data_IF_280956341519
#
_entry.id   IF_280956341519
#
_cell.length_a   1.000
_cell.length_b   1.000
_cell.length_c   1.000
_cell.angle_alpha   90.00
_cell.angle_beta   90.00
_cell.angle_gamma   90.00
#
_symmetry.space_group_name_H-M   'P 1'
#
loop_
_entity.id
_entity.type
_entity.pdbx_description
1 polymer ?
#
# COMPACT_ATOMS: atom_id res chain seq x y z
N UNK A 1 -11.89 17.92 1.04
CA UNK A 1 -10.50 18.58 1.62
C UNK A 1 -10.46 19.97 0.88
N UNK A 2 -10.25 20.17 0.05
CA UNK A 2 -10.29 21.82 -0.56
C UNK A 2 -11.87 22.55 -1.04
N UNK A 3 -12.93 22.12 -0.52
CA UNK A 3 -14.18 22.70 -0.08
C UNK A 3 -14.26 23.23 0.91
N UNK A 4 -14.04 21.98 2.15
CA UNK A 4 -13.77 21.75 3.37
C UNK A 4 -13.03 23.30 4.33
N UNK A 5 -11.91 23.31 3.32
CA UNK A 5 -10.77 24.31 3.89
C UNK A 5 -10.10 23.93 5.09
N UNK A 6 -9.87 22.88 5.85
CA UNK A 6 -9.15 22.91 7.27
C UNK A 6 -8.19 23.87 7.28
N UNK A 7 -8.06 24.10 8.42
CA UNK A 7 -7.25 24.86 9.45
C UNK A 7 -5.90 23.60 9.90
N UNK A 8 -6.40 22.37 9.99
CA UNK A 8 -5.33 21.41 10.63
C UNK A 8 -6.27 19.90 9.81
N UNK A 9 -4.87 18.87 9.82
CA UNK A 9 -4.98 17.69 8.76
C UNK A 9 -4.77 17.15 9.56
N UNK A 10 -5.91 16.06 10.17
CA UNK A 10 -5.41 14.43 11.41
C UNK A 10 -5.42 13.54 10.76
N UNK A 11 -4.45 13.13 10.82
CA UNK A 11 -4.36 11.54 9.93
C UNK A 11 -4.06 10.17 10.87
N UNK A 12 -4.84 9.14 10.73
CA UNK A 12 -4.62 8.16 11.04
C UNK A 12 -3.29 7.32 10.61
N UNK A 13 -3.02 7.47 11.78
CA UNK A 13 -1.01 6.16 11.77
C UNK A 13 -0.97 6.80 12.95
N UNK A 14 0.55 6.21 13.57
CA UNK A 14 0.71 6.05 14.39
C UNK A 14 1.73 7.54 14.68
N UNK A 15 1.77 8.12 16.26
CA UNK A 15 2.33 9.53 16.09
C UNK A 15 3.92 9.68 16.07
N UNK A 16 4.21 8.52 16.17
CA UNK A 16 6.10 8.33 15.82
C UNK A 16 6.35 8.77 14.12
N UNK A 17 4.86 9.17 13.60
CA UNK A 17 5.52 9.86 12.07
C UNK A 17 5.61 10.74 12.31
N UNK A 18 4.96 11.65 12.80
CA UNK A 18 4.93 13.20 13.08
C UNK A 18 6.42 13.58 12.89
N UNK A 19 7.68 13.03 13.22
CA UNK A 19 8.95 13.84 12.66
C UNK A 19 9.54 13.52 11.32
N UNK A 20 8.57 12.71 10.78
CA UNK A 20 8.85 12.57 9.08
C UNK A 20 8.13 12.63 8.02
N UNK A 21 6.82 13.74 8.59
CA UNK A 21 5.58 14.11 7.42
C UNK A 21 6.11 15.01 6.79
N UNK A 22 6.80 15.99 6.82
CA UNK A 22 7.37 16.80 6.10
C UNK A 22 8.13 16.18 4.88
N UNK A 23 8.79 15.04 4.93
CA UNK A 23 9.57 14.22 4.02
C UNK A 23 8.67 14.07 2.91
N UNK A 24 7.47 13.94 2.83
CA UNK A 24 5.82 13.54 1.80
C UNK A 24 5.98 15.08 1.30
N UNK A 25 6.42 15.83 1.74
CA UNK A 25 6.51 16.72 0.46
C UNK A 25 7.87 17.11 -0.64
N UNK A 26 8.77 15.85 -0.22
CA UNK A 26 9.97 16.16 -0.71
C UNK A 26 9.51 15.86 -2.48
N UNK A 27 10.38 16.42 -3.26
CA UNK A 27 9.78 15.90 -4.60
C UNK A 27 10.39 14.71 -5.53
N UNK A 28 11.37 14.30 -4.64
CA UNK A 28 11.98 12.98 -5.31
C UNK A 28 10.88 11.39 -4.40
N UNK A 29 10.07 12.04 -2.91
CA UNK A 29 9.83 10.53 -2.51
C UNK A 29 8.85 10.53 -3.63
N UNK A 30 8.57 8.80 -4.12
CA UNK A 30 7.48 8.29 -4.80
C UNK A 30 7.04 6.96 -4.49
N UNK A 31 5.62 7.41 -4.34
CA UNK A 31 4.78 5.70 -3.79
C UNK A 31 5.08 4.77 -4.80
N UNK A 32 4.82 3.37 -4.31
CA UNK A 32 4.77 2.84 -2.66
C UNK A 32 6.08 3.04 -2.32
N UNK A 33 5.65 3.53 -0.81
CA UNK A 33 6.17 3.81 0.37
C UNK A 33 5.91 3.03 1.52
N UNK A 34 6.70 2.88 2.72
CA UNK A 34 6.04 2.24 3.70
C UNK A 34 6.68 3.24 4.91
N UNK A 35 6.12 3.30 5.68
CA UNK A 35 6.48 4.04 7.00
C UNK A 35 7.23 2.86 8.07
N UNK A 36 8.50 2.96 8.24
CA UNK A 36 9.02 2.02 9.11
C UNK A 36 9.06 2.65 10.67
N UNK A 37 8.17 1.97 11.25
CA UNK A 37 8.13 1.92 12.79
C UNK A 37 8.87 1.45 13.53
N UNK A 38 9.81 1.45 14.71
CA UNK A 38 10.75 0.36 15.30
C UNK A 38 11.31 0.86 16.44
N UNK A 39 11.77 0.42 17.06
CA UNK A 39 11.95 0.32 18.79
C UNK A 39 13.83 0.11 18.26
N UNK A 40 14.54 1.20 19.14
CA UNK A 40 15.88 1.55 18.44
C UNK A 40 16.82 0.59 19.09
N UNK A 41 16.59 0.12 20.57
CA UNK A 41 17.27 -1.42 21.14
C UNK A 41 16.83 -2.48 20.52
N UNK A 42 15.67 -2.63 20.19
CA UNK A 42 14.77 -4.31 19.76
C UNK A 42 14.37 -3.89 17.93
N UNK A 43 15.30 -4.08 17.05
CA UNK A 43 14.80 -3.14 15.79
C UNK A 43 13.77 -4.46 14.95
N UNK A 44 14.06 -5.83 15.66
CA UNK A 44 12.63 -6.66 15.33
C UNK A 44 11.26 -6.35 15.91
N UNK A 45 11.15 -5.76 16.54
CA UNK A 45 9.61 -5.02 17.10
C UNK A 45 9.73 -3.69 15.98
N UNK A 46 9.69 -4.19 15.11
CA UNK A 46 8.94 -2.92 13.45
C UNK A 46 7.29 -3.10 13.16
N UNK A 47 6.97 -2.38 12.67
CA UNK A 47 6.17 -1.77 12.25
C UNK A 47 5.64 -1.54 10.87
N UNK A 48 5.09 -1.86 9.73
CA UNK A 48 5.34 -1.07 8.26
C UNK A 48 3.98 -0.44 8.15
N UNK A 49 3.69 0.70 7.77
CA UNK A 49 2.40 1.39 7.43
C UNK A 49 2.88 1.70 6.00
N UNK A 50 2.10 0.94 4.65
CA UNK A 50 2.41 0.88 3.35
C UNK A 50 1.54 2.20 2.86
N UNK A 51 2.37 3.03 2.13
CA UNK A 51 1.24 4.33 1.54
C UNK A 51 1.42 4.09 -0.01
N UNK A 52 0.36 4.24 -0.99
CA UNK A 52 0.46 4.81 -2.67
C UNK A 52 -0.12 5.76 -2.85
N UNK A 53 0.25 6.18 -4.42
CA UNK A 53 -0.36 7.49 -4.42
C UNK A 53 -1.56 7.23 -4.52
N UNK A 54 -2.28 6.87 -4.46
CA UNK A 54 -3.98 6.61 -4.18
C UNK A 54 -4.49 6.35 -2.87
N UNK A 55 -3.30 6.51 -1.92
CA UNK A 55 -3.72 6.40 -0.30
C UNK A 55 -4.66 7.93 0.01
N UNK A 56 -5.78 7.51 0.80
CA UNK A 56 -6.20 8.59 1.14
C UNK A 56 -5.75 9.60 2.21
N UNK A 57 -4.61 8.62 2.81
CA UNK A 57 -3.79 9.75 4.04
C UNK A 57 -2.85 9.97 2.83
N UNK A 58 -2.20 9.42 2.28
CA UNK A 58 -0.99 10.01 1.74
C UNK A 58 -1.08 11.24 0.50
N UNK A 59 -2.21 11.53 0.28
CA UNK A 59 -2.96 12.65 -0.78
C UNK A 59 -3.29 13.60 0.53
N UNK A 60 -3.50 13.25 1.92
CA UNK A 60 -4.14 14.26 3.16
C UNK A 60 -2.34 14.86 3.38
N UNK A 61 -2.12 14.40 3.89
CA UNK A 61 -0.75 14.73 4.16
C UNK A 61 -0.14 15.89 3.16
N UNK A 62 0.06 15.34 1.50
CA UNK A 62 0.67 15.77 0.37
C UNK A 62 -0.43 17.25 0.41
N UNK A 63 -1.33 17.26 0.46
CA UNK A 63 -2.71 18.69 0.26
C UNK A 63 -2.27 19.48 1.55
N UNK A 64 -1.98 18.97 3.03
CA UNK A 64 -1.88 19.98 4.21
C UNK A 64 -0.53 20.24 4.04
N UNK A 65 0.74 19.29 3.60
CA UNK A 65 2.17 20.36 3.28
C UNK A 65 1.78 21.29 2.31
N UNK A 66 1.55 21.26 1.44
CA UNK A 66 0.87 21.61 -0.40
C UNK A 66 0.62 23.00 0.17
N UNK A 67 -0.08 23.21 1.55
CA UNK A 67 -0.63 24.38 1.95
C UNK A 67 -0.05 25.39 3.14
N UNK A 68 0.63 24.54 3.53
CA UNK A 68 1.42 24.89 4.75
C UNK A 68 0.66 24.78 6.19
N UNK A 69 -0.35 23.54 5.89
CA UNK A 69 -1.46 23.36 7.17
C UNK A 69 -0.75 22.81 7.55
N UNK A 70 -0.67 22.73 9.12
CA UNK A 70 -0.45 21.74 10.35
C UNK A 70 -1.23 19.89 9.85
N UNK A 71 -0.51 19.13 9.95
CA UNK A 71 -0.75 17.60 9.65
C UNK A 71 -0.02 17.05 11.36
N UNK A 72 -0.93 15.73 11.74
CA UNK A 72 -0.47 14.91 12.97
C UNK A 72 -1.28 13.63 12.49
N UNK A 73 -0.01 12.17 12.74
CA UNK A 73 -1.01 11.27 13.16
C UNK A 73 -1.53 11.03 14.63
N UNK A 74 -3.01 10.55 14.62
CA UNK A 74 -3.87 10.80 15.62
C UNK A 74 -3.99 9.09 15.87
N UNK A 75 -3.44 8.17 15.22
CA UNK A 75 -3.92 6.73 15.99
C UNK A 75 -3.22 6.41 17.07
N UNK A 76 -2.89 5.11 17.92
CA UNK A 76 -2.61 4.75 19.15
C UNK A 76 -0.80 5.07 18.51
N UNK A 77 0.11 5.35 20.09
CA UNK A 77 1.49 4.92 19.87
C UNK A 77 1.79 3.20 19.60
N UNK A 78 2.80 3.15 18.93
CA UNK A 78 2.64 1.46 18.44
C UNK A 78 3.10 0.32 19.96
N UNK A 79 4.13 1.41 20.77
CA UNK A 79 3.97 0.74 22.27
C UNK A 79 2.96 1.16 22.87
N UNK A 80 1.89 0.96 22.34
CA UNK A 80 0.59 1.19 23.78
C UNK A 80 0.13 0.31 22.52
N UNK A 81 -0.01 -0.24 21.06
CA UNK A 81 -0.87 -1.10 20.37
C UNK A 81 -1.10 -2.92 20.89
N UNK A 82 -1.45 -3.21 20.95
CA UNK A 82 -1.69 -5.19 21.24
C UNK A 82 -1.61 -5.57 19.86
N UNK A 83 -1.03 -7.06 20.41
CA UNK A 83 -1.42 -7.68 19.28
C UNK A 83 -2.68 -7.97 18.73
N UNK A 84 -3.13 -7.38 17.80
CA UNK A 84 -4.24 -7.49 16.88
C UNK A 84 -4.81 -8.87 16.18
N UNK A 85 -5.25 -9.48 17.42
CA UNK A 85 -5.98 -11.24 16.78
C UNK A 85 -6.58 -10.63 15.97
N UNK A 86 -6.37 -11.39 14.91
CA UNK A 86 -7.57 -11.04 13.40
C UNK A 86 -9.08 -11.35 14.09
N UNK A 87 -10.10 -10.45 13.90
CA UNK A 87 -11.33 -10.61 14.52
C UNK A 87 -11.49 -11.72 13.59
N UNK A 88 -12.23 -12.86 13.55
CA UNK A 88 -12.83 -13.64 12.64
C UNK A 88 -14.12 -13.07 12.03
N UNK A 89 -14.47 -11.91 12.47
CA UNK A 89 -15.64 -11.34 11.90
C UNK A 89 -15.27 -10.08 10.91
N UNK A 90 -15.75 -10.11 9.64
CA UNK A 90 -15.23 -9.23 8.62
C UNK A 90 -16.98 -9.28 8.08
N UNK A 91 -17.40 -7.64 9.02
CA UNK A 91 -18.92 -7.29 8.57
C UNK A 91 -18.70 -6.96 7.31
N UNK A 92 -17.69 -6.37 6.64
CA UNK A 92 -18.43 -5.95 5.03
C UNK A 92 -17.80 -7.10 3.99
N UNK A 93 -16.77 -7.69 4.73
CA UNK A 93 -17.44 -9.06 3.86
C UNK A 93 -18.41 -9.68 3.69
N UNK A 94 -19.42 -9.74 4.72
CA UNK A 94 -20.60 -10.38 4.93
C UNK A 94 -21.73 -9.89 4.01
N UNK A 95 -21.59 -8.24 4.24
CA UNK A 95 -22.71 -7.40 3.44
C UNK A 95 -22.55 -8.07 1.46
N UNK A 96 -20.53 -7.84 1.66
CA UNK A 96 -20.56 -8.11 0.18
C UNK A 96 -21.04 -9.45 -0.49
N UNK A 97 -21.27 -10.46 0.35
CA UNK A 97 -21.26 -11.85 -0.03
C UNK A 97 -23.19 -11.65 0.04
N UNK A 98 -23.67 -10.64 0.98
CA UNK A 98 -25.18 -10.70 0.86
C UNK A 98 -25.74 -9.77 -0.63
N UNK A 99 -24.95 -8.85 -1.31
CA UNK A 99 -24.73 -8.13 -2.14
C UNK A 99 -24.55 -8.64 -3.44
N UNK A 100 -24.17 -10.18 -3.55
CA UNK A 100 -23.63 -11.33 -4.71
C UNK A 100 -22.05 -10.96 -5.14
N UNK A 101 -21.57 -10.07 -4.27
CA UNK A 101 -19.87 -10.57 -4.46
C UNK A 101 -19.01 -11.29 -3.63
N UNK A 102 -17.95 -10.99 -4.35
CA UNK A 102 -17.48 -12.35 -4.28
C UNK A 102 -16.30 -12.09 -2.61
N UNK A 103 -15.74 -10.52 -3.02
CA UNK A 103 -15.15 -9.66 -2.07
C UNK A 103 -15.68 -8.91 -1.58
N UNK A 104 -14.84 -8.28 -0.81
CA UNK A 104 -15.41 -6.82 0.02
C UNK A 104 -14.77 -5.83 -0.83
N UNK A 105 -13.74 -5.42 -1.36
CA UNK A 105 -12.87 -4.67 -2.15
C UNK A 105 -13.86 -4.24 -3.55
N UNK A 106 -14.70 -5.64 -4.38
CA UNK A 106 -15.10 -4.78 -6.00
C UNK A 106 -16.42 -4.70 -5.10
N UNK A 107 -16.92 -5.04 -3.46
CA UNK A 107 -18.33 -3.99 -3.57
C UNK A 107 -18.23 -2.98 -2.82
N UNK A 108 -17.03 -2.72 -2.37
CA UNK A 108 -16.97 -1.40 -2.14
C UNK A 108 -16.52 -0.56 -3.33
N UNK A 109 -15.90 -0.67 -4.07
CA UNK A 109 -15.25 -0.25 -5.41
C UNK A 109 -16.85 0.49 -6.36
N UNK A 110 -17.76 -0.65 -6.68
CA UNK A 110 -18.69 -0.66 -6.80
C UNK A 110 -20.27 0.20 -5.73
N UNK A 111 -20.03 0.11 -4.95
CA UNK A 111 -20.83 0.90 -4.07
C UNK A 111 -20.51 2.62 -3.52
N UNK A 112 -19.53 2.80 -3.64
CA UNK A 112 -19.08 4.00 -3.06
C UNK A 112 -17.85 4.70 -3.83
N UNK A 113 -16.96 3.79 -4.34
CA UNK A 113 -15.88 4.46 -5.31
C UNK A 113 -16.63 5.43 -6.41
N UNK A 114 -17.47 4.66 -7.33
CA UNK A 114 -17.82 4.54 -8.38
C UNK A 114 -19.06 6.32 -8.71
N UNK A 115 -19.50 6.16 -7.43
CA UNK A 115 -20.77 7.29 -7.05
C UNK A 115 -19.63 8.69 -7.69
N UNK A 116 -20.45 9.82 -8.07
CA UNK A 116 -19.62 10.75 -8.18
C UNK A 116 -20.08 12.13 -7.10
N UNK A 117 -20.71 11.78 -6.16
CA UNK A 117 -21.20 12.98 -5.53
C UNK A 117 -20.38 12.01 -4.01
N UNK A 118 -19.20 12.93 -3.67
CA UNK A 118 -18.68 12.75 -2.24
C UNK A 118 -19.85 12.72 -0.97
N UNK A 119 -20.57 13.97 -1.21
CA UNK A 119 -21.53 13.83 -0.18
C UNK A 119 -22.43 12.91 0.81
N UNK A 120 -23.56 12.55 -0.20
CA UNK A 120 -24.08 11.53 0.23
C UNK A 120 -23.08 9.80 0.61
N UNK A 121 -21.84 9.82 -0.33
CA UNK A 121 -20.87 8.48 0.28
C UNK A 121 -20.80 8.74 1.68
N UNK A 122 -20.21 9.76 1.75
CA UNK A 122 -19.51 9.94 3.50
C UNK A 122 -21.17 9.67 4.60
N UNK A 123 -22.34 10.24 4.17
CA UNK A 123 -23.58 10.02 4.65
C UNK A 123 -23.81 8.21 4.99
N UNK A 124 -24.13 7.90 3.30
CA UNK A 124 -23.83 6.35 3.39
C UNK A 124 -23.10 5.43 3.88
N UNK A 125 -21.55 5.95 4.08
CA UNK A 125 -20.93 5.14 4.96
C UNK A 125 -20.91 4.95 6.02
N UNK A 126 -21.06 6.45 6.80
CA UNK A 126 -21.35 6.36 8.26
C UNK A 126 -22.53 5.86 9.11
N UNK A 127 -23.32 5.72 7.92
CA UNK A 127 -24.54 5.23 8.34
C UNK A 127 -24.18 3.07 8.41
N UNK A 128 -23.71 2.76 7.40
CA UNK A 128 -23.51 1.57 7.08
C UNK A 128 -22.55 1.32 8.65
N UNK A 129 -21.22 1.94 8.30
CA UNK A 129 -20.39 1.53 10.10
C UNK A 129 -21.05 2.03 11.04
N UNK A 130 -21.59 2.83 11.19
CA UNK A 130 -22.73 2.88 12.46
C UNK A 130 -23.47 1.39 12.96
N UNK A 131 -24.36 0.75 11.76
CA UNK A 131 -25.34 -0.17 11.89
C UNK A 131 -24.29 -1.80 11.95
N UNK A 132 -23.08 -1.43 11.30
CA UNK A 132 -22.31 -3.00 11.25
C UNK A 132 -21.53 -2.80 13.01
N UNK A 133 -21.37 -1.71 13.27
CA UNK A 133 -20.66 -1.48 14.42
C UNK A 133 -21.70 -2.08 15.81
N UNK A 134 -22.67 -1.82 15.13
CA UNK A 134 -23.98 -2.13 16.73
C UNK A 134 -23.90 -3.91 16.48
N UNK A 135 -23.65 -4.38 15.44
CA UNK A 135 -24.44 -6.01 15.33
C UNK A 135 -22.33 -6.64 15.48
N UNK A 136 -21.46 -6.01 15.69
CA UNK A 136 -20.18 -6.72 15.96
C UNK A 136 -19.79 -6.39 17.41
N UNK A 137 -19.06 -7.50 17.91
CA UNK A 137 -18.53 -7.36 19.30
C UNK A 137 -17.72 -6.04 19.63
N UNK A 138 -17.48 -5.06 20.78
CA UNK A 138 -16.60 -4.29 20.82
C UNK A 138 -15.19 -4.94 20.92
N UNK A 139 -14.04 -4.26 19.96
CA UNK A 139 -12.59 -4.86 20.24
C UNK A 139 -12.06 -3.98 21.32
N UNK A 140 -11.56 -4.55 22.04
CA UNK A 140 -10.79 -3.50 23.37
C UNK A 140 -9.24 -2.47 22.95
N UNK A 141 -8.73 -3.29 21.48
CA UNK A 141 -7.84 -2.22 20.74
C UNK A 141 -8.44 -0.71 20.02
N UNK A 142 -9.34 -1.45 19.07
CA UNK A 142 -10.36 -0.27 18.59
C UNK A 142 -11.02 0.75 19.51
N UNK A 143 -11.43 0.24 20.50
CA UNK A 143 -12.13 1.16 21.74
C UNK A 143 -11.05 2.10 21.97
N UNK A 144 -9.08 1.32 22.41
CA UNK A 144 -8.59 2.43 22.60
C UNK A 144 -8.05 3.23 21.33
N UNK A 145 -7.55 2.65 20.23
CA UNK A 145 -7.53 2.99 18.68
C UNK A 145 -8.64 4.65 18.97
N UNK A 146 -9.78 4.61 19.21
CA UNK A 146 -10.62 5.71 19.28
C UNK A 146 -10.91 6.94 20.27
N UNK A 147 -10.16 5.69 21.36
CA UNK A 147 -10.23 7.04 22.21
C UNK A 147 -8.64 7.73 22.23
N UNK A 148 -7.71 7.48 21.59
CA UNK A 148 -7.10 8.24 21.54
C UNK A 148 -7.26 8.89 20.17
N UNK A 149 -7.61 8.81 19.10
CA UNK A 149 -8.12 9.64 18.03
C UNK A 149 -8.90 11.13 18.89
N UNK A 150 -10.08 10.21 19.53
CA UNK A 150 -11.08 11.54 20.06
C UNK A 150 -9.64 12.08 21.02
N UNK A 151 -9.31 11.89 21.79
CA UNK A 151 -8.04 13.10 22.73
C UNK A 151 -7.28 13.87 21.23
N UNK A 152 -6.84 13.29 20.42
CA UNK A 152 -6.10 14.20 19.60
C UNK A 152 -7.04 15.22 18.82
N UNK A 153 -8.04 14.54 18.62
CA UNK A 153 -9.22 15.72 18.34
C UNK A 153 -9.26 16.82 19.21
N UNK A 154 -9.66 16.97 20.59
CA UNK A 154 -9.78 17.84 21.80
C UNK A 154 -8.86 18.75 21.83
N UNK A 155 -7.76 18.02 21.60
CA UNK A 155 -6.28 19.06 21.71
C UNK A 155 -6.04 19.93 20.50
N UNK A 156 -6.52 19.12 19.46
CA UNK A 156 -6.48 20.09 17.96
C UNK A 156 -7.46 21.53 18.60
N UNK A 157 -8.64 21.12 18.90
CA UNK A 157 -10.10 22.16 19.25
C UNK A 157 -9.12 22.80 20.57
N UNK A 158 -8.59 22.80 21.60
CA UNK A 158 -8.13 23.22 22.78
C UNK A 158 -6.67 24.03 21.83
N UNK A 159 -6.22 23.61 21.05
CA UNK A 159 -4.89 24.69 20.36
C UNK A 159 -5.70 26.03 19.33
N UNK A 160 -6.48 25.84 19.18
CA UNK A 160 -7.45 26.84 18.62
C UNK A 160 -7.88 26.54 17.13
N UNK A 161 -7.78 25.03 16.54
CA UNK A 161 -8.21 24.75 15.49
C UNK A 161 -9.72 24.94 15.34
N UNK A 162 -10.38 25.33 14.72
CA UNK A 162 -12.08 25.28 14.45
C UNK A 162 -12.25 24.53 12.94
N UNK A 163 -11.51 23.99 11.96
CA UNK A 163 -11.51 23.14 10.85
C UNK A 163 -10.72 22.14 10.57
N UNK A 164 -11.24 20.85 11.42
CA UNK A 164 -10.50 20.22 11.77
C UNK A 164 -10.52 18.84 11.22
N UNK A 165 -9.74 18.61 9.83
CA UNK A 165 -10.05 17.25 8.61
C UNK A 165 -9.11 16.42 9.36
N UNK A 166 -10.37 15.23 9.73
CA UNK A 166 -9.72 13.68 9.82
C UNK A 166 -9.88 12.73 9.12
N UNK A 167 -8.79 12.15 8.59
CA UNK A 167 -8.76 11.15 7.55
C UNK A 167 -8.36 9.46 8.07
N UNK A 168 -9.22 8.89 8.66
CA UNK A 168 -9.58 7.76 9.05
C UNK A 168 -9.67 6.57 8.10
N UNK A 169 -9.54 5.46 8.20
CA UNK A 169 -10.63 3.78 7.87
C UNK A 169 -12.28 4.05 8.39
N UNK A 170 -12.66 3.79 7.48
CA UNK A 170 -14.24 4.17 7.55
C UNK A 170 -14.61 3.38 8.93
N UNK A 171 -14.19 2.30 9.49
CA UNK A 171 -14.68 1.59 10.61
C UNK A 171 -14.65 2.67 11.82
N UNK A 172 -13.47 3.55 12.19
CA UNK A 172 -13.54 4.57 12.74
C UNK A 172 -14.28 5.95 13.02
N UNK A 173 -15.31 5.95 11.65
CA UNK A 173 -16.14 7.25 11.04
C UNK A 173 -16.64 7.49 12.72
N UNK A 174 -17.74 6.27 13.14
CA UNK A 174 -19.03 6.62 14.05
C UNK A 174 -18.48 6.90 15.59
N UNK A 175 -17.31 7.03 15.86
CA UNK A 175 -16.25 7.04 17.04
C UNK A 175 -16.39 8.80 17.28
N UNK A 176 -16.36 9.66 16.23
CA UNK A 176 -16.44 10.80 16.51
C UNK A 176 -17.64 11.27 16.70
N UNK A 177 -18.90 10.83 16.43
CA UNK A 177 -20.00 11.36 16.67
C UNK A 177 -20.90 10.93 18.01
N UNK A 178 -20.05 9.70 18.89
CA UNK A 178 -20.32 9.19 20.04
C UNK A 178 -20.19 10.44 21.02
N UNK A 179 -20.90 10.62 21.82
CA UNK A 179 -20.21 11.26 23.22
C UNK A 179 -19.63 10.96 24.31
N UNK A 180 -18.50 11.09 24.50
CA UNK A 180 -17.32 10.02 25.38
C UNK A 180 -16.74 11.39 26.08
N UNK A 181 -17.09 11.38 27.41
CA UNK A 181 -15.87 12.13 27.99
C UNK A 181 -14.70 12.13 27.65
N UNK A 182 -13.49 12.95 28.16
CA UNK A 182 -12.31 13.17 28.20
C UNK A 182 -11.84 11.86 29.49
N UNK A 183 -12.31 12.05 30.33
CA UNK A 183 -12.02 11.25 31.42
C UNK A 183 -12.41 10.04 31.13
N UNK A 184 -13.50 9.00 30.53
CA UNK A 184 -13.69 8.03 30.03
C UNK A 184 -12.43 7.62 28.95
N UNK A 185 -12.06 8.49 27.87
CA UNK A 185 -10.96 8.20 26.86
C UNK A 185 -9.80 7.85 28.00
N UNK A 186 -9.33 9.03 28.98
CA UNK A 186 -8.21 8.80 29.78
C UNK A 186 -8.35 6.76 30.17
N UNK A 187 -9.28 6.78 31.10
CA UNK A 187 -9.67 5.44 31.55
C UNK A 187 -9.61 3.95 30.71
N UNK A 188 -9.70 4.69 29.51
CA UNK A 188 -9.27 3.63 28.49
C UNK A 188 -8.33 3.51 28.08
N UNK A 189 -6.96 4.18 27.80
CA UNK A 189 -5.99 4.39 27.75
C UNK A 189 -4.93 3.93 29.34
N UNK A 190 -5.08 4.01 30.10
CA UNK A 190 -4.72 3.88 31.75
C UNK A 190 -4.25 2.56 31.63
N UNK A 191 -2.71 2.29 31.37
CA UNK A 191 -1.84 1.22 31.82
C UNK A 191 -1.39 0.64 30.96
N UNK A 192 -1.63 1.15 29.84
CA UNK A 192 -0.97 1.03 28.04
C UNK A 192 0.89 0.97 27.97
N UNK A 193 1.62 0.13 27.29
CA UNK A 193 2.65 0.41 27.53
C UNK A 193 3.15 1.38 26.79
N UNK A 194 4.28 2.27 27.21
CA UNK A 194 5.14 3.03 26.70
C UNK A 194 6.41 3.05 26.17
N UNK A 195 6.70 3.10 25.36
CA UNK A 195 8.11 2.97 24.54
C UNK A 195 9.02 3.49 23.46
N UNK A 196 9.98 3.87 23.52
CA UNK A 196 10.59 4.79 22.27
C UNK A 196 10.34 4.48 21.24
N UNK A 197 9.63 4.53 20.04
CA UNK A 197 9.95 4.35 18.99
C UNK A 197 10.69 5.32 17.74
N UNK A 198 11.40 4.72 16.69
CA UNK A 198 11.77 5.81 15.78
C UNK A 198 10.48 5.60 14.33
N UNK A 199 10.62 6.25 13.81
CA UNK A 199 9.98 5.89 12.55
C UNK A 199 10.84 6.71 11.02
N UNK A 200 11.12 6.10 9.78
CA UNK A 200 11.40 6.54 8.73
C UNK A 200 10.80 5.82 7.81
N UNK A 201 11.20 6.63 6.23
CA UNK A 201 10.55 6.13 4.76
C UNK A 201 11.65 5.14 4.26
N UNK A 202 10.36 4.03 3.72
CA UNK A 202 11.39 2.64 3.05
C UNK A 202 10.45 2.43 1.84
N UNK A 203 11.19 2.52 0.93
CA UNK A 203 10.84 2.02 -0.33
C UNK A 203 10.01 0.47 -0.06
N UNK A 204 8.65 0.80 -0.89
CA UNK A 204 7.69 -0.19 -0.41
C UNK A 204 7.48 -0.86 -2.18
N UNK A 205 6.69 -2.11 -2.21
CA UNK A 205 6.50 -2.75 -3.90
C UNK A 205 4.47 -2.81 -3.74
N UNK A 206 4.63 -2.97 -5.02
CA UNK A 206 3.02 -3.05 -5.32
C UNK A 206 2.58 -4.76 -4.66
N UNK A 207 3.40 -5.39 -5.07
CA UNK A 207 3.75 -7.20 -4.52
C UNK A 207 3.28 -6.93 -3.05
N UNK A 208 4.22 -6.25 -2.05
CA UNK A 208 4.16 -6.64 -0.62
C UNK A 208 2.86 -5.35 -0.16
N UNK A 209 2.64 -4.06 -0.71
CA UNK A 209 1.06 -3.98 -0.69
C UNK A 209 -0.01 -4.66 -0.90
N UNK A 210 -0.08 -5.80 -1.95
CA UNK A 210 -1.04 -6.39 -2.12
C UNK A 210 -1.19 -7.68 -0.33
N UNK A 211 -2.34 -7.42 -0.48
CA UNK A 211 -3.15 -8.18 0.51
C UNK A 211 -2.65 -9.49 0.88
N UNK A 212 -2.18 -10.45 -0.37
CA UNK A 212 -1.49 -11.70 -0.84
C UNK A 212 -0.28 -11.77 -0.42
N UNK A 213 0.46 -10.88 -0.03
CA UNK A 213 1.66 -10.69 0.73
C UNK A 213 1.77 -11.44 2.70
N UNK A 214 0.26 -11.25 2.88
CA UNK A 214 0.09 -11.26 4.71
C UNK A 214 -0.01 -9.74 4.88
N UNK A 215 -0.07 -8.82 4.23
CA UNK A 215 -0.44 -7.01 4.94
C UNK A 215 -2.31 -7.57 4.89
N UNK A 216 -2.14 -7.38 6.32
CA UNK A 216 -3.68 -7.54 6.77
C UNK A 216 -4.35 -6.96 6.23
N UNK A 217 -4.21 -5.28 6.01
CA UNK A 217 -4.81 -4.28 5.61
C UNK A 217 -4.32 -3.64 3.77
N UNK A 218 -3.81 -4.96 3.34
CA UNK A 218 -3.10 -4.83 1.96
C UNK A 218 -4.19 -4.63 0.69
N UNK A 219 -4.10 -3.92 -0.14
CA UNK A 219 -4.79 -4.07 -1.10
C UNK A 219 -4.50 -4.86 -2.54
N UNK A 220 -5.86 -5.78 -2.98
CA UNK A 220 -5.73 -6.99 -3.46
C UNK A 220 -5.25 -6.48 -4.75
N UNK A 221 -5.70 -5.28 -5.39
CA UNK A 221 -5.37 -4.53 -6.75
C UNK A 221 -4.47 -3.90 -7.00
N UNK A 222 -3.58 -3.39 -6.88
CA UNK A 222 -2.76 -1.99 -6.43
C UNK A 222 -2.20 -1.76 -7.72
N UNK A 223 -1.81 -2.30 -8.73
CA UNK A 223 -1.63 -1.77 -9.77
C UNK A 223 -2.87 -1.22 -10.81
N UNK A 224 -4.58 -1.66 -10.33
CA UNK A 224 -5.44 -1.61 -10.93
C UNK A 224 -6.08 -0.20 -10.39
N UNK A 225 -6.28 0.22 -9.14
CA UNK A 225 -6.11 0.95 -8.25
C UNK A 225 -5.57 2.44 -8.81
N UNK A 226 -4.37 1.84 -8.47
CA UNK A 226 -3.20 3.34 -9.33
C UNK A 226 -3.78 3.72 -11.20
N UNK A 227 -4.44 2.84 -11.88
CA UNK A 227 -5.02 2.96 -12.93
C UNK A 227 -6.61 3.49 -13.20
N UNK A 228 -7.07 3.43 -12.17
CA UNK A 228 -7.96 4.01 -11.79
C UNK A 228 -8.30 5.36 -11.03
N UNK A 229 -7.01 5.79 -9.71
CA UNK A 229 -6.67 7.20 -9.60
C UNK A 229 -6.31 7.88 -10.84
N UNK A 230 -5.71 7.41 -11.75
CA UNK A 230 -4.64 8.43 -12.82
C UNK A 230 -5.74 8.64 -14.12
N UNK A 231 -6.89 7.76 -14.34
CA UNK A 231 -7.75 7.83 -15.37
C UNK A 231 -9.32 8.28 -15.00
N UNK A 232 -9.59 8.96 -16.05
CA UNK A 232 -11.43 9.27 -16.07
C UNK A 232 -12.06 7.70 -16.02
N UNK A 233 -12.96 7.23 -15.03
CA UNK A 233 -13.72 6.44 -15.23
C UNK A 233 -14.47 5.60 -16.49
N UNK A 234 -14.80 6.54 -17.36
CA UNK A 234 -15.10 6.10 -19.02
C UNK A 234 -14.11 5.59 -19.76
N UNK A 235 -12.40 6.06 -19.46
CA UNK A 235 -11.49 5.56 -19.84
C UNK A 235 -10.86 4.40 -19.35
N UNK A 236 -11.56 3.93 -18.24
CA UNK A 236 -10.54 2.50 -17.72
C UNK A 236 -10.37 1.51 -18.12
N UNK A 237 -12.14 1.35 -18.94
CA UNK A 237 -12.24 -0.47 -19.41
C UNK A 237 -10.93 -0.68 -20.63
N UNK A 238 -11.18 0.53 -21.47
CA UNK A 238 -10.20 0.44 -22.60
C UNK A 238 -9.01 0.63 -22.60
N UNK A 239 -8.85 1.59 -21.59
CA UNK A 239 -7.24 1.91 -20.97
C UNK A 239 -6.37 0.54 -20.51
N UNK A 240 -7.03 0.19 -19.79
CA UNK A 240 -6.92 -1.44 -19.16
C UNK A 240 -6.63 -2.41 -20.06
N UNK A 241 -7.20 -2.62 -21.19
CA UNK A 241 -7.78 -3.56 -22.33
C UNK A 241 -6.46 -3.55 -22.88
N UNK A 242 -6.53 -2.29 -23.54
CA UNK A 242 -4.83 -1.70 -24.21
C UNK A 242 -3.46 -1.82 -23.52
N UNK A 243 -3.59 -1.63 -22.60
CA UNK A 243 -2.36 -2.41 -21.48
C UNK A 243 -2.02 -3.28 -21.65
N UNK A 244 -3.28 -4.66 -21.32
CA UNK A 244 -3.28 -5.68 -21.75
C UNK A 244 -2.77 -6.08 -23.06
N UNK A 245 -3.37 -5.84 -24.17
CA UNK A 245 -3.06 -6.72 -25.39
C UNK A 245 -1.57 -5.93 -25.78
N UNK A 246 -1.11 -4.81 -25.23
CA UNK A 246 0.71 -4.07 -25.38
C UNK A 246 1.10 -5.25 -24.70
N UNK A 247 1.06 -5.67 -23.27
CA UNK A 247 1.90 -6.65 -22.80
C UNK A 247 1.50 -8.38 -23.42
N UNK A 248 0.38 -8.36 -23.45
CA UNK A 248 0.46 -9.82 -24.79
C UNK A 248 1.56 -9.81 -25.99
N UNK A 249 1.28 -8.54 -26.42
CA UNK A 249 2.60 -8.55 -28.03
C UNK A 249 3.92 -8.62 -27.43
N UNK A 250 4.31 -7.35 -26.37
CA UNK A 250 5.68 -8.29 -25.84
C UNK A 250 6.00 -9.18 -25.62
N UNK A 251 5.46 -10.04 -25.29
CA UNK A 251 5.21 -11.38 -24.93
C UNK A 251 5.23 -12.32 -26.45
N UNK A 252 5.25 -11.56 -27.82
CA UNK A 252 4.70 -12.31 -28.47
C UNK A 252 3.95 -13.21 -29.03
N UNK A 253 2.74 -12.50 -27.93
CA UNK A 253 1.34 -13.08 -28.44
C UNK A 253 0.16 -12.36 -29.28
N UNK A 254 -0.58 -12.74 -29.79
CA UNK A 254 -1.51 -12.03 -30.91
C UNK A 254 -2.72 -11.47 -29.47
N UNK A 255 -2.80 -10.12 -30.17
CA UNK A 255 -3.42 -9.19 -29.53
C UNK A 255 -3.60 -8.02 -30.33
N UNK A 256 -4.67 -8.28 -31.36
CA UNK A 256 -5.18 -7.15 -32.68
C UNK A 256 -5.84 -6.23 -32.05
N UNK A 257 -6.17 -5.08 -33.09
CA UNK A 257 -6.86 -4.05 -32.13
C UNK A 257 -8.28 -4.41 -32.15
N UNK A 258 -8.92 -5.20 -33.27
CA UNK A 258 -10.04 -5.31 -33.11
C UNK A 258 -10.22 -6.57 -32.11
N UNK A 259 -9.70 -7.52 -31.71
CA UNK A 259 -9.34 -7.89 -30.40
C UNK A 259 -9.63 -7.25 -28.95
N UNK A 260 -9.05 -6.43 -29.12
CA UNK A 260 -9.13 -4.82 -28.14
C UNK A 260 -10.44 -4.64 -28.03
N UNK A 261 -11.37 -4.09 -29.10
CA UNK A 261 -12.46 -3.91 -29.21
C UNK A 261 -13.51 -4.79 -29.01
N UNK A 262 -13.62 -6.35 -29.37
CA UNK A 262 -14.82 -7.39 -28.96
C UNK A 262 -14.46 -7.00 -27.50
N UNK A 263 -13.00 -7.21 -26.43
CA UNK A 263 -12.92 -7.26 -25.45
C UNK A 263 -13.87 -6.09 -24.77
N UNK A 264 -13.06 -4.98 -25.00
CA UNK A 264 -13.68 -3.92 -24.09
C UNK A 264 -15.71 -3.88 -24.25
N UNK A 265 -16.49 -4.63 -25.62
CA UNK A 265 -17.77 -4.86 -25.62
C UNK A 265 -18.23 -5.57 -24.85
N UNK A 266 -17.14 -6.83 -24.68
CA UNK A 266 -17.79 -8.26 -23.91
C UNK A 266 -17.93 -7.51 -22.58
N UNK A 267 -16.83 -7.06 -21.78
CA UNK A 267 -16.52 -5.97 -20.54
C UNK A 267 -18.04 -5.26 -20.31
N UNK A 268 -18.18 -4.55 -21.23
CA UNK A 268 -19.22 -3.97 -21.20
C UNK A 268 -20.63 -4.53 -20.64
N UNK A 269 -20.83 -5.72 -21.45
CA UNK A 269 -22.07 -6.30 -21.51
C UNK A 269 -21.98 -7.17 -20.24
N UNK A 270 -20.90 -7.56 -20.05
CA UNK A 270 -20.71 -8.44 -18.53
C UNK A 270 -21.04 -7.19 -17.73
N UNK A 271 -20.64 -6.21 -17.73
CA UNK A 271 -21.20 -5.26 -16.61
C UNK A 271 -22.65 -5.07 -16.59
N UNK A 272 -23.45 -4.77 -17.73
CA UNK A 272 -24.89 -4.56 -18.24
C UNK A 272 -25.36 -5.80 -17.10
N UNK A 273 -25.22 -7.17 -17.71
CA UNK A 273 -25.67 -8.58 -17.72
C UNK A 273 -26.22 -8.52 -15.80
N UNK A 274 -24.40 -7.92 -15.21
CA UNK A 274 -24.61 -7.78 -14.05
C UNK A 274 -25.10 -6.67 -13.20
N UNK A 275 -25.76 -5.64 -13.62
CA UNK A 275 -26.31 -4.41 -13.62
C UNK A 275 -25.69 -2.65 -13.32
N UNK A 276 -23.93 -3.31 -13.47
CA UNK A 276 -23.32 -1.87 -13.20
C UNK A 276 -23.01 -1.08 -14.27
N UNK A 277 -22.89 0.44 -14.11
CA UNK A 277 -22.63 0.97 -15.30
C UNK A 277 -21.55 1.10 -15.74
N UNK A 278 -20.65 0.30 -14.99
CA UNK A 278 -19.34 0.64 -15.78
C UNK A 278 -18.55 -0.84 -15.25
N UNK A 279 -18.08 -1.30 -16.53
CA UNK A 279 -16.84 -2.54 -16.23
C UNK A 279 -15.85 -2.60 -14.81
N UNK A 280 -16.16 -3.47 -14.08
CA UNK A 280 -14.52 -3.27 -13.09
C UNK A 280 -13.97 -4.44 -13.57
N UNK A 281 -12.53 -5.18 -12.14
CA UNK A 281 -11.40 -5.67 -12.72
C UNK A 281 -12.24 -7.01 -12.81
N UNK A 282 -13.23 -7.55 -12.71
CA UNK A 282 -14.13 -8.69 -12.17
C UNK A 282 -14.38 -8.88 -14.23
N UNK A 283 -15.33 -7.86 -14.92
CA UNK A 283 -15.22 -7.56 -16.02
C UNK A 283 -14.50 -7.73 -17.13
N UNK A 284 -13.38 -6.82 -16.78
CA UNK A 284 -12.36 -7.02 -17.52
C UNK A 284 -11.25 -8.14 -17.47
N UNK A 285 -11.44 -8.81 -16.41
CA UNK A 285 -10.43 -9.82 -16.49
C UNK A 285 -11.12 -11.24 -17.55
N UNK A 286 -12.57 -11.22 -17.05
CA UNK A 286 -12.82 -12.03 -17.93
C UNK A 286 -13.28 -11.88 -19.36
N UNK A 287 -13.22 -10.66 -19.86
CA UNK A 287 -13.11 -10.25 -21.44
C UNK A 287 -11.75 -10.63 -21.84
N UNK A 288 -10.86 -10.28 -20.85
CA UNK A 288 -9.17 -10.29 -21.45
C UNK A 288 -9.27 -11.50 -20.95
N UNK A 289 -9.79 -12.65 -20.66
CA UNK A 289 -9.47 -14.18 -20.66
C UNK A 289 -10.37 -14.82 -21.39
N UNK A 290 -11.17 -14.47 -22.02
CA UNK A 290 -12.38 -14.63 -23.31
C UNK A 290 -11.63 -14.82 -24.52
N UNK A 291 -10.93 -13.31 -24.52
CA UNK A 291 -10.89 -12.74 -26.17
C UNK A 291 -9.30 -12.38 -26.38
N UNK A 292 -8.58 -12.54 -25.43
CA UNK A 292 -6.82 -11.59 -25.42
C UNK A 292 -6.10 -12.80 -25.68
N UNK A 293 -6.88 -13.45 -24.04
CA UNK A 293 -5.96 -14.50 -23.61
C UNK A 293 -6.34 -15.85 -24.29
N UNK A 294 -7.41 -16.19 -25.18
CA UNK A 294 -8.07 -17.33 -25.84
C UNK A 294 -8.64 -18.01 -24.81
N UNK A 295 -9.27 -18.17 -23.67
CA UNK A 295 -9.51 -18.88 -22.97
C UNK A 295 -8.11 -19.68 -22.20
N UNK A 296 -6.71 -18.93 -21.79
CA UNK A 296 -5.74 -20.01 -21.26
C UNK A 296 -5.64 -18.86 -20.33
N UNK A 297 -5.21 -19.82 -19.12
CA UNK A 297 -4.40 -19.22 -17.68
C UNK A 297 -3.15 -19.35 -18.07
N UNK A 298 -2.37 -19.22 -18.68
CA UNK A 298 -1.17 -18.97 -19.01
C UNK A 298 -0.68 -17.08 -19.25
N UNK A 299 -1.10 -16.93 -19.90
CA UNK A 299 -1.61 -15.89 -20.68
C UNK A 299 -1.89 -14.88 -19.34
N UNK A 300 -3.22 -15.01 -19.11
CA UNK A 300 -3.83 -14.46 -17.83
C UNK A 300 -2.79 -14.48 -16.56
N UNK A 301 -2.21 -15.56 -16.31
CA UNK A 301 -1.41 -15.00 -14.65
C UNK A 301 -0.64 -14.11 -14.98
N UNK A 302 0.24 -13.89 -16.04
CA UNK A 302 0.79 -12.62 -16.82
C UNK A 302 0.51 -11.85 -16.56
N UNK A 303 -1.16 -11.38 -16.88
CA UNK A 303 -1.89 -10.12 -17.12
C UNK A 303 -1.78 -9.73 -15.71
N UNK A 304 -2.55 -10.52 -14.66
CA UNK A 304 -2.87 -10.77 -13.07
C UNK A 304 -1.44 -9.86 -11.94
N UNK A 305 -0.26 -10.96 -12.55
CA UNK A 305 1.07 -10.66 -11.72
C UNK A 305 1.46 -8.94 -12.76
N UNK A 306 1.09 -8.72 -13.89
CA UNK A 306 1.87 -7.03 -14.33
C UNK A 306 1.07 -6.25 -14.27
N UNK A 307 -0.71 -6.44 -13.99
CA UNK A 307 -1.40 -5.38 -14.34
C UNK A 307 -2.39 -5.25 -13.37
N UNK A 308 -2.64 -6.35 -12.47
CA UNK A 308 -3.45 -6.42 -10.96
C UNK A 308 -2.70 -5.86 -10.22
N UNK A 309 -1.84 -6.34 -9.49
CA UNK A 309 -1.08 -6.44 -8.78
C UNK A 309 0.17 -5.22 -9.30
N UNK A 310 0.89 -6.00 -10.01
CA UNK A 310 1.91 -4.77 -10.99
C UNK A 310 3.40 -4.66 -9.84
N UNK A 311 4.15 -4.14 -10.62
CA UNK A 311 5.64 -4.28 -10.24
C UNK A 311 6.45 -3.14 -9.60
N UNK A 312 5.74 -2.12 -9.49
CA UNK A 312 6.03 -0.75 -8.77
C UNK A 312 6.76 -0.32 -7.36
N UNK A 313 8.15 -0.28 -7.49
CA UNK A 313 8.94 -0.02 -6.54
C UNK A 313 9.33 1.58 -6.18
N UNK A 314 8.83 1.98 -4.96
CA UNK A 314 8.98 3.67 -4.51
C UNK A 314 10.68 3.73 -4.67
N UNK A 315 10.36 5.17 -4.53
CA UNK A 315 11.75 5.76 -4.10
C UNK A 315 11.58 6.76 -2.70
N UNK A 316 12.62 6.56 -1.99
CA UNK A 316 12.80 7.63 -0.99
C UNK A 316 13.80 8.33 -1.03
N UNK A 317 14.09 10.14 -0.45
CA UNK A 317 15.03 10.59 -1.10
C UNK A 317 16.32 10.22 0.15
N UNK A 318 17.26 10.62 -0.68
CA UNK A 318 18.70 9.86 0.04
C UNK A 318 19.11 10.68 1.34
N UNK A 319 18.40 12.08 1.34
CA UNK A 319 18.19 13.10 2.80
C UNK A 319 17.44 12.34 3.65
N UNK A 320 16.62 11.70 3.19
CA UNK A 320 15.82 10.99 4.26
C UNK A 320 16.11 10.53 5.63
N UNK A 321 15.61 10.12 6.82
CA UNK A 321 16.62 10.02 7.88
C UNK A 321 16.79 8.25 8.00
N UNK A 322 17.80 7.87 7.74
CA UNK A 322 18.19 6.52 7.28
C UNK A 322 18.76 5.61 8.61
N UNK A 323 18.84 4.59 8.57
CA UNK A 323 19.68 4.29 9.73
C UNK A 323 20.85 3.70 9.06
N UNK A 324 22.40 3.91 9.79
CA UNK A 324 23.48 3.85 9.45
C UNK A 324 23.84 2.66 8.40
N UNK A 325 23.45 1.87 8.78
CA UNK A 325 23.77 0.53 7.95
C UNK A 325 23.28 0.37 6.62
N UNK A 326 21.63 1.31 6.19
CA UNK A 326 21.05 1.35 5.07
C UNK A 326 21.48 2.80 4.54
N UNK A 327 22.27 3.51 4.76
CA UNK A 327 22.82 4.74 4.38
C UNK A 327 24.20 3.93 3.69
N UNK A 328 24.99 3.29 4.54
CA UNK A 328 26.27 2.15 3.39
C UNK A 328 25.58 1.90 2.35
N UNK A 329 24.86 1.00 2.43
CA UNK A 329 24.23 0.24 1.48
C UNK A 329 23.70 0.99 0.27
N UNK A 330 22.98 2.03 0.51
CA UNK A 330 22.43 2.46 -0.66
C UNK A 330 24.10 3.64 -1.44
N UNK A 331 24.92 3.93 -0.37
CA UNK A 331 26.05 4.21 -0.84
C UNK A 331 26.75 3.52 -1.60
N UNK A 332 26.90 1.88 -1.44
CA UNK A 332 27.18 0.82 -1.95
C UNK A 332 26.80 0.29 -3.70
N UNK A 333 25.19 0.75 -3.52
CA UNK A 333 24.71 0.58 -4.27
C UNK A 333 25.05 1.40 -5.66
N UNK A 334 24.73 2.62 -5.56
CA UNK A 334 25.41 3.95 -6.01
C UNK A 334 26.48 3.63 -6.65
N UNK A 335 27.41 3.23 -5.97
CA UNK A 335 29.22 3.08 -6.83
C UNK A 335 29.23 1.78 -7.55
N UNK A 336 28.22 1.13 -6.95
CA UNK A 336 28.04 -0.24 -7.95
C UNK A 336 27.46 -0.66 -9.33
N UNK A 337 26.54 0.71 -9.29
CA UNK A 337 25.14 0.94 -10.03
C UNK A 337 24.44 -0.16 -10.14
N UNK A 338 24.55 -1.23 -8.89
CA UNK A 338 23.28 -1.88 -8.57
C UNK A 338 21.96 -1.73 -7.60
N UNK A 339 21.13 -1.53 -8.70
CA UNK A 339 19.84 -0.89 -8.25
C UNK A 339 19.02 -2.26 -7.62
N UNK A 340 18.13 -2.13 -6.60
CA UNK A 340 17.36 -2.29 -6.12
C UNK A 340 15.93 -2.81 -6.80
N UNK A 341 15.72 -3.53 -7.36
CA UNK A 341 14.38 -4.18 -8.53
C UNK A 341 13.79 -4.95 -7.72
N UNK A 342 12.52 -4.46 -7.69
CA UNK A 342 11.09 -5.81 -7.19
C UNK A 342 10.69 -6.94 -8.08
N UNK A 343 11.42 -6.61 -9.32
CA UNK A 343 11.56 -8.39 -9.43
C UNK A 343 12.84 -8.96 -10.07
N UNK A 344 12.95 -10.20 -10.36
CA UNK A 344 13.74 -11.20 -10.61
C UNK A 344 14.75 -10.50 -11.76
N UNK A 345 15.91 -10.26 -11.22
CA UNK A 345 17.11 -9.91 -12.58
C UNK A 345 17.77 -10.99 -12.42
N UNK A 346 18.24 -11.53 -13.38
CA UNK A 346 19.76 -12.51 -12.95
C UNK A 346 21.24 -11.58 -13.62
N UNK A 347 21.92 -11.65 -12.45
CA UNK A 347 23.21 -11.21 -12.84
C UNK A 347 24.51 -12.16 -12.95
N UNK A 348 24.77 -12.09 -13.89
CA UNK A 348 26.26 -12.72 -14.49
C UNK A 348 27.43 -11.75 -14.33
N UNK A 349 28.33 -12.51 -13.28
CA UNK A 349 29.39 -11.63 -12.52
C UNK A 349 30.95 -11.91 -13.13
N UNK A 350 31.86 -11.58 -13.62
CA UNK A 350 33.19 -12.01 -13.89
C UNK A 350 34.14 -11.30 -13.04
N UNK A 351 34.62 -12.36 -12.35
CA UNK A 351 35.12 -12.22 -10.71
C UNK A 351 36.89 -11.52 -11.19
N UNK A 352 37.25 -11.69 -12.12
CA UNK A 352 38.46 -10.92 -12.64
C UNK A 352 38.39 -9.18 -13.10
N UNK A 353 37.08 -8.78 -13.21
CA UNK A 353 36.80 -7.13 -13.38
C UNK A 353 36.21 -7.03 -12.44
N UNK A 354 37.23 -5.70 -11.62
CA UNK A 354 36.77 -5.26 -10.25
C UNK A 354 35.93 -4.96 -10.10
N UNK A 355 34.88 -4.28 -11.08
CA UNK A 355 33.42 -4.06 -10.31
C UNK A 355 32.52 -5.34 -10.61
N UNK A 356 33.03 -6.17 -11.16
CA UNK A 356 32.12 -7.64 -10.65
C UNK A 356 32.50 -7.98 -9.30
N UNK A 357 33.76 -8.35 -8.99
CA UNK A 357 34.27 -8.49 -7.65
C UNK A 357 33.73 -8.07 -6.50
N UNK A 358 33.68 -6.43 -6.54
CA UNK A 358 33.11 -6.04 -5.80
C UNK A 358 31.66 -5.89 -5.72
N UNK A 359 30.63 -6.62 -6.81
CA UNK A 359 29.37 -6.53 -6.80
C UNK A 359 29.06 -7.94 -6.03
N UNK A 360 29.97 -9.11 -6.44
CA UNK A 360 30.38 -10.45 -5.64
C UNK A 360 29.97 -10.18 -4.17
N UNK A 361 31.53 -9.42 -3.47
CA UNK A 361 31.39 -9.00 -2.18
C UNK A 361 30.41 -7.98 -1.42
N UNK A 362 29.62 -7.54 -2.15
CA UNK A 362 28.54 -7.04 -1.44
C UNK A 362 27.29 -8.03 -1.41
N UNK A 363 27.27 -8.44 -2.41
CA UNK A 363 26.37 -9.41 -2.58
C UNK A 363 26.39 -11.29 -0.83
N UNK A 364 27.94 -11.18 -1.55
CA UNK A 364 27.56 -12.05 -0.08
C UNK A 364 28.42 -11.12 1.07
N UNK A 365 28.29 -10.40 1.59
CA UNK A 365 28.36 -9.47 3.02
C UNK A 365 27.00 -9.07 3.16
N UNK A 366 26.19 -9.52 1.88
CA UNK A 366 24.62 -8.67 2.70
C UNK A 366 24.31 -10.49 3.11
N UNK A 367 24.77 -11.48 2.46
CA UNK A 367 23.90 -12.62 3.33
C UNK A 367 24.91 -13.11 4.62
N UNK A 368 26.22 -12.69 4.94
CA UNK A 368 26.30 -12.69 6.06
C UNK A 368 26.16 -11.69 6.82
N UNK A 369 24.63 -11.05 6.79
CA UNK A 369 23.99 -10.00 7.41
C UNK A 369 22.69 -10.47 7.67
N UNK A 370 22.76 -11.95 7.29
CA UNK A 370 20.99 -12.41 6.91
C UNK A 370 20.05 -11.59 5.93
N UNK A 371 20.57 -10.89 4.94
CA UNK A 371 19.74 -9.81 3.96
C UNK A 371 20.35 -10.52 2.73
N UNK A 372 19.21 -11.73 1.84
CA UNK A 372 19.58 -12.65 1.06
C UNK A 372 18.93 -11.86 -0.22
N UNK A 373 19.48 -10.09 -0.71
CA UNK A 373 19.21 -9.59 -1.71
C UNK A 373 19.45 -10.22 -3.35
N UNK A 374 21.15 -11.51 -2.88
CA UNK A 374 20.87 -12.04 -4.07
C UNK A 374 20.66 -13.49 -3.69
N UNK A 375 20.48 -14.11 -4.65
CA UNK A 375 20.58 -16.48 -4.36
C UNK A 375 21.54 -16.48 -5.35
N UNK A 376 22.60 -16.82 -4.99
CA UNK A 376 24.00 -17.75 -5.68
C UNK A 376 23.39 -18.64 -6.63
N UNK A 377 23.05 -19.15 -7.75
CA UNK A 377 22.20 -20.15 -8.43
C UNK A 377 23.81 -20.76 -8.73
N UNK A 378 23.16 -22.15 -8.72
CA UNK A 378 24.66 -23.01 -9.11
C UNK A 378 25.16 -23.12 -10.36
N UNK A 379 26.32 -23.39 -10.84
CA UNK A 379 26.73 -23.64 -11.72
C UNK A 379 26.75 -24.13 -12.96
N UNK A 380 26.23 -23.80 -13.99
CA UNK A 380 25.94 -24.63 -15.19
C UNK A 380 27.13 -25.49 -15.79
N UNK A 381 26.91 -26.40 -16.59
CA UNK A 381 28.05 -27.63 -17.07
C UNK A 381 29.29 -27.22 -17.00
N UNK A 382 29.68 -26.24 -17.33
CA UNK A 382 30.79 -25.58 -17.23
C UNK A 382 31.74 -24.99 -15.79
N UNK A 383 32.46 -25.40 -14.98
CA UNK A 383 32.76 -25.13 -13.87
C UNK A 383 33.88 -24.16 -14.31
N UNK A 384 33.10 -22.80 -14.02
CA UNK A 384 34.36 -21.78 -14.00
C UNK A 384 34.65 -21.20 -12.96
N UNK A 385 35.99 -21.12 -12.13
CA UNK A 385 35.72 -20.62 -10.75
C UNK A 385 36.00 -18.82 -10.46
N UNK A 386 35.63 -18.37 -12.18
CA UNK A 386 35.88 -16.72 -11.95
C UNK A 386 34.52 -16.50 -12.40
N UNK A 387 33.56 -17.11 -12.65
CA UNK A 387 32.15 -16.37 -13.09
C UNK A 387 31.05 -17.09 -11.41
N UNK A 388 30.42 -16.13 -11.60
CA UNK A 388 29.14 -16.23 -10.42
C UNK A 388 27.77 -15.85 -10.77
N UNK A 389 27.13 -16.77 -11.15
CA UNK A 389 25.71 -15.89 -11.17
C UNK A 389 24.72 -15.97 -10.34
N UNK A 390 24.15 -14.70 -9.89
CA UNK A 390 23.28 -14.01 -9.24
C UNK A 390 21.34 -14.13 -9.40
N UNK A 391 20.56 -14.40 -8.86
CA UNK A 391 19.52 -14.02 -8.85
C UNK A 391 18.84 -13.15 -7.80
N UNK A 392 18.92 -12.16 -8.25
CA UNK A 392 18.79 -10.40 -7.02
C UNK A 392 17.11 -10.06 -7.62
N UNK A 393 16.54 -10.39 -6.47
CA UNK A 393 15.03 -9.31 -6.04
C UNK A 393 15.51 -8.93 -4.84
N UNK A 394 14.74 -7.60 -4.97
CA UNK A 394 14.53 -6.89 -3.61
C UNK A 394 13.61 -6.76 -2.97
N UNK A 395 13.85 -7.42 -1.39
CA UNK A 395 12.13 -7.53 -0.45
C UNK A 395 12.73 -6.22 0.45
N UNK A 396 11.36 -5.58 0.79
CA UNK A 396 11.23 -4.52 1.97
C UNK A 396 11.89 -4.67 3.44
N UNK A 397 11.71 -6.61 4.23
CA UNK A 397 12.31 -7.02 5.00
C UNK A 397 13.64 -6.63 5.08
N UNK A 398 14.18 -6.58 3.63
CA UNK A 398 15.67 -6.04 4.45
C UNK A 398 15.75 -5.14 4.41
N UNK A 399 15.27 -3.85 4.60
CA UNK A 399 15.18 -2.44 5.21
C UNK A 399 15.24 -2.66 6.98
N UNK A 400 14.53 -3.86 7.22
CA UNK A 400 14.71 -3.77 8.63
C UNK A 400 15.67 -4.59 9.05
N UNK A 401 16.12 -5.41 8.40
CA UNK A 401 17.45 -5.93 8.66
C UNK A 401 18.35 -5.04 8.62
N UNK A 402 18.42 -3.80 8.03
CA UNK A 402 19.31 -2.92 7.65
C UNK A 402 19.13 -2.01 9.13
N UNK A 403 18.24 -1.97 9.87
CA UNK A 403 18.23 -1.11 11.01
C UNK A 403 18.47 -1.62 12.51
#
# INVERSE_FOLDING_TARGET
MAEFEPDIVLVEGPPEADPVLATVGHADIRPPVALLVYHPDEPGNAAFYPFAEFSPEWNAIRFALGRSLPVRMIDLPIAAQGEEAPSPEDPLGEIAKLAGYEDRERWWEAAFERRRDPSEVFEAVTMLMTEARENTAPAAEGEAREAYMRQQVRKAEGEGFAKIAVVCGAWHVPAFSKKVSATADMTTLRGRPKSKHLATWVPWTYDRLAAQSGYAAGVVSPAYYELLWRTSPDEVASGWLLRTARLLREEDLDASPASVIEAVRLADALASLRGQSLPGLEELREAAWSVLCGANDVPMRLVERRLVVGESLGHVPEDTPQAPLQADLAAWQKRLRLKPEALERTLELDLRKENDLDRSRLLHRLHLLEVPWGELLPEGRQKSTFHENWRLLWKPEFAVQLV
#
